data_IF_533875216204
#
_entry.id   IF_533875216204
#
_cell.length_a   1.000
_cell.length_b   1.000
_cell.length_c   1.000
_cell.angle_alpha   90.00
_cell.angle_beta   90.00
_cell.angle_gamma   90.00
#
_symmetry.space_group_name_H-M   'P 1'
#
loop_
_entity.id
_entity.type
_entity.pdbx_description
1 polymer ?
#
# COMPACT_ATOMS: atom_id res chain seq x y z
N UNK A 1 17.37 -5.38 8.91
CA UNK A 1 16.44 -6.60 8.72
C UNK A 1 15.88 -6.90 7.65
N UNK A 2 15.61 -8.24 6.89
CA UNK A 2 14.96 -8.31 5.72
C UNK A 2 13.66 -8.74 5.36
N UNK A 3 13.71 -7.87 4.13
CA UNK A 3 12.35 -7.44 3.98
C UNK A 3 11.73 -8.13 2.45
N UNK A 4 10.67 -8.87 2.48
CA UNK A 4 10.12 -9.64 1.54
C UNK A 4 9.25 -8.53 0.52
N UNK A 5 10.02 -8.91 -0.29
CA UNK A 5 9.20 -8.11 -1.74
C UNK A 5 8.66 -9.46 -2.52
N UNK A 6 7.10 -9.03 -2.83
CA UNK A 6 6.49 -10.55 -3.43
C UNK A 6 6.01 -9.98 -5.01
N UNK A 7 6.29 -10.76 -5.70
CA UNK A 7 6.34 -10.91 -6.90
C UNK A 7 5.37 -11.77 -7.47
N UNK A 8 4.04 -11.15 -8.29
CA UNK A 8 3.25 -11.89 -9.07
C UNK A 8 3.54 -11.19 -10.68
N UNK A 9 2.85 -11.90 -11.01
CA UNK A 9 2.86 -12.59 -12.87
C UNK A 9 2.26 -10.88 -13.16
N UNK A 10 2.92 -9.87 -13.95
CA UNK A 10 2.54 -8.71 -14.19
C UNK A 10 2.95 -7.24 -12.45
N UNK A 11 3.58 -7.80 -11.73
CA UNK A 11 4.19 -6.66 -10.50
C UNK A 11 5.43 -6.02 -11.82
N UNK A 12 4.81 -4.70 -11.78
CA UNK A 12 6.24 -3.15 -11.99
C UNK A 12 6.64 -3.05 -11.58
N UNK A 13 6.56 -3.09 -10.23
CA UNK A 13 7.23 -1.81 -9.12
C UNK A 13 8.28 -2.38 -8.21
N UNK A 14 8.62 -3.90 -8.38
CA UNK A 14 9.23 -4.48 -7.66
C UNK A 14 10.71 -4.04 -7.41
N UNK A 15 11.25 -3.32 -9.07
CA UNK A 15 12.71 -2.80 -8.56
C UNK A 15 12.63 -1.82 -7.77
N UNK A 16 11.72 -0.52 -7.83
CA UNK A 16 11.61 0.91 -6.91
C UNK A 16 11.56 0.42 -6.07
N UNK A 17 10.36 -0.68 -5.39
CA UNK A 17 10.33 -0.74 -3.79
C UNK A 17 11.56 -1.80 -3.56
N UNK A 18 11.95 -2.55 -3.98
CA UNK A 18 13.23 -2.99 -3.20
C UNK A 18 14.64 -1.60 -3.48
N UNK A 19 14.61 -0.58 -4.76
CA UNK A 19 15.51 0.04 -4.13
C UNK A 19 15.27 1.16 -3.09
N UNK A 20 14.14 1.08 -2.74
CA UNK A 20 13.57 2.07 -1.63
C UNK A 20 13.68 1.37 -0.02
N UNK A 21 13.39 -0.02 -0.09
CA UNK A 21 14.14 -0.54 0.71
C UNK A 21 15.91 -0.41 1.33
N UNK A 22 16.27 -0.76 0.10
CA UNK A 22 17.88 -0.15 0.19
C UNK A 22 18.45 0.93 0.82
N UNK A 23 17.40 1.96 0.34
CA UNK A 23 17.54 3.50 1.08
C UNK A 23 17.36 3.78 2.10
N UNK A 24 16.22 2.88 2.92
CA UNK A 24 15.55 2.62 3.79
C UNK A 24 16.88 1.99 4.99
N UNK A 25 18.24 1.46 3.99
CA UNK A 25 18.96 0.60 4.96
C UNK A 25 18.72 -0.88 5.66
N UNK A 26 17.74 -0.77 4.93
CA UNK A 26 17.12 -2.43 5.07
C UNK A 26 17.69 -3.29 3.90
N UNK A 27 17.16 -4.65 3.97
CA UNK A 27 17.95 -6.03 2.67
C UNK A 27 16.77 -6.59 2.19
N UNK A 28 16.52 -6.20 0.84
CA UNK A 28 15.20 -6.02 0.11
C UNK A 28 15.38 -7.75 -0.70
N UNK A 29 14.33 -8.73 -0.59
CA UNK A 29 14.76 -9.71 -1.01
C UNK A 29 13.24 -10.34 -1.55
N UNK A 30 13.38 -10.83 -3.10
CA UNK A 30 11.87 -11.02 -3.66
C UNK A 30 11.54 -12.16 -3.79
N UNK A 31 10.46 -12.52 -3.22
CA UNK A 31 9.95 -14.04 -3.45
C UNK A 31 8.40 -14.09 -4.12
N UNK A 32 8.70 -15.43 -4.67
CA UNK A 32 7.63 -15.64 -5.93
C UNK A 32 6.22 -15.86 -4.89
N UNK A 33 5.02 -15.34 -5.91
CA UNK A 33 3.56 -15.79 -5.61
C UNK A 33 3.26 -17.15 -4.72
N UNK A 34 4.50 -17.91 -5.60
CA UNK A 34 4.36 -19.87 -5.19
C UNK A 34 4.66 -19.88 -3.77
N UNK A 35 5.40 -18.94 -3.10
CA UNK A 35 6.34 -19.36 -2.04
C UNK A 35 4.86 -19.25 -0.47
N UNK A 36 4.58 -19.77 0.29
CA UNK A 36 3.91 -20.20 0.81
C UNK A 36 4.72 -19.54 2.47
N UNK A 37 5.59 -20.08 2.68
CA UNK A 37 6.63 -19.97 3.76
C UNK A 37 7.84 -18.12 3.97
N UNK A 38 6.97 -17.82 4.71
CA UNK A 38 7.42 -15.94 4.62
C UNK A 38 8.44 -16.16 6.46
N UNK A 39 8.43 -16.82 7.22
CA UNK A 39 8.76 -16.78 8.38
C UNK A 39 10.51 -15.80 8.97
N UNK A 40 11.17 -15.80 7.64
CA UNK A 40 12.79 -15.55 7.70
C UNK A 40 12.37 -13.94 7.18
N UNK A 41 11.16 -13.50 7.17
CA UNK A 41 11.41 -12.10 6.93
C UNK A 41 10.56 -11.53 7.89
N UNK A 42 11.42 -9.92 8.16
CA UNK A 42 10.78 -9.02 9.41
C UNK A 42 9.96 -8.27 8.88
N UNK A 43 9.48 -8.49 7.69
CA UNK A 43 8.42 -7.59 7.50
C UNK A 43 8.05 -7.57 5.42
N UNK A 44 7.09 -7.13 4.88
CA UNK A 44 6.83 -7.69 4.13
C UNK A 44 6.54 -6.38 3.31
N UNK A 45 6.43 -5.97 1.84
CA UNK A 45 6.18 -5.09 0.92
C UNK A 45 5.69 -5.60 -0.23
N UNK A 46 4.06 -5.53 -0.72
CA UNK A 46 3.70 -6.07 -1.76
C UNK A 46 3.58 -4.95 -3.38
N UNK A 47 4.44 -4.85 -4.27
CA UNK A 47 4.63 -3.62 -4.80
C UNK A 47 3.54 -3.10 -5.75
N UNK A 48 3.37 -2.17 -6.26
CA UNK A 48 2.40 -2.07 -7.60
C UNK A 48 2.62 -2.84 -8.58
N UNK A 49 1.61 -2.53 -9.40
CA UNK A 49 1.68 -3.50 -11.00
C UNK A 49 0.13 -3.37 -11.32
N UNK A 50 0.07 -4.65 -12.47
CA UNK A 50 -1.06 -5.09 -13.28
C UNK A 50 -1.11 -7.10 -12.52
N UNK A 51 -1.29 -6.87 -11.62
CA UNK A 51 -1.39 -8.42 -11.18
C UNK A 51 -2.16 -9.25 -11.86
N UNK A 52 -1.41 -10.72 -12.58
CA UNK A 52 -2.27 -11.06 -13.43
C UNK A 52 -2.67 -10.25 -14.42
N UNK A 53 -2.26 -9.11 -14.88
CA UNK A 53 -3.20 -8.46 -16.04
C UNK A 53 -4.53 -7.67 -15.75
N UNK A 54 -5.22 -7.78 -14.21
CA UNK A 54 -5.89 -7.01 -13.71
C UNK A 54 -7.25 -8.32 -14.33
N UNK A 55 -7.17 -9.17 -14.97
CA UNK A 55 -8.16 -10.24 -15.29
C UNK A 55 -9.09 -10.57 -14.42
N UNK A 56 -10.43 -10.77 -14.75
CA UNK A 56 -11.58 -10.13 -14.01
C UNK A 56 -11.95 -9.00 -13.09
N UNK A 57 -11.09 -9.17 -12.17
CA UNK A 57 -10.92 -7.44 -11.93
C UNK A 57 -9.35 -7.41 -11.05
N UNK A 58 -9.01 -5.88 -10.44
CA UNK A 58 -7.41 -6.05 -9.96
C UNK A 58 -7.63 -6.76 -8.87
N UNK A 59 -6.75 -7.38 -8.85
CA UNK A 59 -6.05 -8.40 -7.35
C UNK A 59 -6.81 -9.42 -7.05
N UNK A 60 -7.82 -9.49 -8.20
CA UNK A 60 -8.81 -10.99 -8.07
C UNK A 60 -7.57 -12.14 -8.42
N UNK A 61 -7.11 -12.28 -9.34
CA UNK A 61 -6.22 -13.42 -9.20
C UNK A 61 -5.13 -13.72 -8.04
N UNK A 62 -4.64 -12.73 -8.28
CA UNK A 62 -3.19 -12.96 -6.89
C UNK A 62 -4.06 -12.91 -5.60
N UNK A 63 -5.17 -12.46 -5.32
CA UNK A 63 -5.97 -13.26 -3.94
C UNK A 63 -5.55 -14.53 -3.27
N UNK A 64 -5.67 -15.34 -4.26
CA UNK A 64 -6.12 -16.95 -4.53
C UNK A 64 -4.89 -17.78 -4.53
N UNK A 65 -3.51 -16.69 -4.85
CA UNK A 65 -2.34 -17.31 -4.23
C UNK A 65 -1.48 -17.77 -3.40
N UNK A 66 -0.78 -19.23 -3.28
CA UNK A 66 -0.37 -19.83 -1.85
C UNK A 66 0.38 -18.74 -1.10
N UNK A 67 1.10 -17.52 -1.85
CA UNK A 67 1.77 -16.48 -0.52
C UNK A 67 0.88 -15.69 0.13
N UNK A 68 -0.38 -16.09 -0.23
CA UNK A 68 -1.75 -15.25 0.39
C UNK A 68 -1.47 -15.69 2.26
N UNK A 69 -1.75 -17.14 1.95
CA UNK A 69 -1.30 -17.88 3.06
C UNK A 69 -0.17 -17.42 3.95
N UNK A 70 0.59 -17.46 3.20
CA UNK A 70 2.26 -17.00 4.01
C UNK A 70 1.88 -15.47 4.94
N UNK A 71 1.63 -14.91 3.59
CA UNK A 71 1.07 -13.00 4.36
C UNK A 71 0.04 -13.40 5.46
N UNK A 72 -0.96 -13.84 5.44
CA UNK A 72 -2.05 -14.03 6.64
C UNK A 72 -1.19 -14.90 7.92
N UNK A 73 -0.12 -15.31 7.94
CA UNK A 73 0.13 -15.91 8.86
C UNK A 73 1.71 -15.15 8.85
N UNK A 74 2.25 -14.45 8.42
CA UNK A 74 3.11 -13.62 9.19
C UNK A 74 2.31 -12.32 10.13
N UNK A 75 1.08 -12.21 9.50
CA UNK A 75 -0.12 -10.79 10.34
C UNK A 75 0.06 -11.50 11.31
N UNK A 76 -0.59 -12.45 11.56
CA UNK A 76 -0.52 -13.09 12.66
C UNK A 76 0.60 -13.42 13.57
N UNK A 77 1.67 -13.20 13.43
CA UNK A 77 3.02 -13.31 13.93
C UNK A 77 3.59 -11.51 14.25
N UNK A 78 2.30 -10.14 14.18
CA UNK A 78 2.51 -9.38 14.36
C UNK A 78 3.72 -8.50 13.25
N UNK A 79 3.68 -8.79 12.15
CA UNK A 79 4.80 -8.81 11.49
C UNK A 79 4.59 -7.53 10.10
N UNK A 80 4.78 -6.33 10.07
CA UNK A 80 4.59 -5.22 8.54
C UNK A 80 4.42 -5.67 7.86
N UNK A 81 3.49 -5.32 7.37
CA UNK A 81 2.53 -5.58 6.02
C UNK A 81 2.06 -4.23 5.32
N UNK A 82 3.32 -3.93 3.72
CA UNK A 82 2.84 -2.34 3.56
C UNK A 82 2.20 -3.27 1.96
N UNK A 83 1.21 -2.81 1.39
CA UNK A 83 0.33 -2.94 -0.04
C UNK A 83 0.72 -1.67 -0.54
N UNK A 84 1.14 -1.94 -1.49
CA UNK A 84 1.46 -0.63 -2.66
C UNK A 84 0.28 -0.80 -4.06
N UNK A 85 -0.91 0.23 -4.72
CA UNK A 85 -1.55 0.34 -5.58
C UNK A 85 -2.29 -0.90 -6.05
N UNK A 86 -2.16 -1.65 -7.04
CA UNK A 86 -2.78 -2.68 -7.34
C UNK A 86 -2.85 -3.86 -5.56
N UNK A 87 -1.83 -3.83 -5.25
CA UNK A 87 -2.24 -4.54 -4.09
C UNK A 87 -2.64 -4.14 -2.60
N UNK A 88 -3.29 -2.99 -2.76
CA UNK A 88 -4.35 -2.10 -1.75
C UNK A 88 -5.58 -3.38 -2.29
N UNK A 89 -5.65 -3.12 -3.35
CA UNK A 89 -6.97 -4.59 -3.89
C UNK A 89 -6.74 -5.48 -3.41
N UNK A 90 -5.75 -6.51 -3.52
CA UNK A 90 -5.25 -7.68 -3.30
C UNK A 90 -5.91 -7.51 -1.80
N UNK A 91 -5.47 -6.69 -1.09
CA UNK A 91 -5.74 -6.90 0.92
C UNK A 91 -7.13 -6.29 1.09
N UNK A 92 -7.67 -5.35 0.29
CA UNK A 92 -9.13 -5.03 0.48
C UNK A 92 -10.11 -7.01 0.32
N UNK A 93 -9.25 -7.30 -0.78
CA UNK A 93 -10.04 -8.49 -1.50
C UNK A 93 -9.88 -9.71 -0.77
N UNK A 94 -8.93 -9.89 0.35
CA UNK A 94 -8.67 -11.35 1.22
C UNK A 94 -9.05 -10.73 2.96
N UNK A 95 -9.82 -9.35 2.95
CA UNK A 95 -9.99 -8.94 4.39
C UNK A 95 -8.76 -8.57 5.39
N UNK A 96 -8.01 -8.17 4.46
CA UNK A 96 -6.48 -7.76 5.73
C UNK A 96 -6.96 -6.84 6.11
N UNK A 97 -7.56 -5.49 4.98
CA UNK A 97 -8.00 -4.28 5.51
C UNK A 97 -9.12 -3.97 5.63
N UNK A 98 -9.79 -3.14 5.75
CA UNK A 98 -11.47 -2.98 5.64
C UNK A 98 -11.06 -2.20 4.33
N UNK A 99 -13.04 -2.15 3.73
CA UNK A 99 -13.14 -1.43 2.27
C UNK A 99 -12.61 -2.11 1.13
N UNK A 100 -12.80 -1.49 0.12
CA UNK A 100 -12.29 -1.99 -1.18
C UNK A 100 -11.97 -1.01 -2.13
N UNK A 101 -11.12 -0.88 -3.43
CA UNK A 101 -10.77 0.07 -3.78
C UNK A 101 -11.37 -0.36 -5.65
N UNK A 102 -12.04 0.52 -6.08
CA UNK A 102 -12.88 0.41 -7.57
C UNK A 102 -12.55 1.37 -8.29
N UNK A 103 -12.93 0.79 -9.63
CA UNK A 103 -12.71 2.08 -10.73
C UNK A 103 -12.61 4.18 -10.16
N UNK A 104 -11.96 4.42 -10.85
CA UNK A 104 -11.78 5.81 -10.25
C UNK A 104 -13.64 6.29 -11.07
N UNK A 105 -13.84 7.56 -10.56
CA UNK A 105 -15.39 8.17 -11.04
C UNK A 105 -15.11 8.42 -12.43
N UNK A 106 -13.98 8.97 -12.72
CA UNK A 106 -13.58 9.39 -13.94
C UNK A 106 -13.10 7.69 -14.54
N UNK A 107 -13.40 7.25 -15.74
CA UNK A 107 -13.44 5.78 -16.31
C UNK A 107 -11.71 6.23 -16.83
N UNK A 108 -10.72 6.95 -16.12
CA UNK A 108 -9.31 7.27 -17.12
C UNK A 108 -8.25 6.62 -15.97
N UNK A 109 -7.16 6.32 -15.97
CA UNK A 109 -6.03 6.18 -15.59
C UNK A 109 -5.32 7.59 -15.35
N UNK A 110 -4.90 7.79 -13.81
CA UNK A 110 -4.87 8.82 -13.01
C UNK A 110 -3.08 8.72 -13.40
N UNK A 111 -2.60 9.60 -13.27
CA UNK A 111 -0.87 9.30 -13.36
C UNK A 111 -0.44 10.91 -12.99
N UNK A 112 -0.42 11.52 -11.40
CA UNK A 112 0.36 12.69 -11.39
C UNK A 112 0.49 12.95 -9.86
N UNK A 113 1.32 13.52 -9.27
CA UNK A 113 1.52 13.99 -7.88
C UNK A 113 0.03 14.76 -7.59
N UNK A 114 0.39 14.14 -6.06
CA UNK A 114 -1.09 14.96 -5.38
C UNK A 114 -0.35 14.92 -3.69
N UNK A 115 -0.89 16.44 -3.48
CA UNK A 115 -1.05 15.91 -2.03
C UNK A 115 -1.95 15.47 -1.08
N UNK A 116 -1.30 14.71 -0.06
CA UNK A 116 -1.59 13.80 0.98
C UNK A 116 -1.40 14.47 2.31
N UNK A 117 -2.88 14.48 2.86
CA UNK A 117 -2.95 14.35 4.55
C UNK A 117 -2.60 13.56 5.09
N UNK A 118 -1.57 13.34 6.22
CA UNK A 118 -1.71 11.95 7.13
C UNK A 118 -2.53 12.24 8.52
N UNK A 119 -3.55 11.00 8.18
CA UNK A 119 -4.55 11.44 8.80
C UNK A 119 -4.35 10.26 10.49
N UNK A 120 -3.58 9.72 10.04
CA UNK A 120 -2.88 9.01 11.51
C UNK A 120 -2.08 8.38 11.38
N UNK A 121 -0.92 8.64 12.31
CA UNK A 121 0.76 8.35 12.36
C UNK A 121 0.55 7.42 13.54
N UNK A 122 -0.14 6.36 13.82
CA UNK A 122 -0.06 4.82 14.64
C UNK A 122 0.79 3.85 13.73
N UNK A 123 0.41 3.63 12.49
CA UNK A 123 1.19 2.80 12.03
C UNK A 123 2.49 3.16 11.97
N UNK A 124 3.58 1.74 11.31
CA UNK A 124 5.24 1.90 11.37
C UNK A 124 5.11 2.52 10.29
N UNK A 125 4.33 2.47 9.41
CA UNK A 125 4.74 3.22 7.77
C UNK A 125 4.16 4.86 8.23
N UNK A 126 3.25 5.33 8.84
CA UNK A 126 3.88 6.85 9.07
C UNK A 126 4.28 7.51 10.17
N UNK A 127 4.38 6.31 11.55
CA UNK A 127 4.96 7.38 12.29
C UNK A 127 5.74 8.14 12.55
N UNK A 128 6.86 8.54 11.74
CA UNK A 128 7.42 9.21 11.02
C UNK A 128 7.32 10.95 10.75
N UNK A 129 5.81 10.71 10.68
CA UNK A 129 5.04 12.08 10.18
C UNK A 129 4.04 12.67 11.54
N UNK A 130 3.70 13.72 11.28
CA UNK A 130 2.65 14.25 12.07
C UNK A 130 1.59 14.31 11.68
N UNK A 131 0.31 14.20 12.41
CA UNK A 131 -0.97 14.12 12.58
C UNK A 131 -1.41 15.15 11.13
N UNK A 132 -2.10 15.54 10.28
CA UNK A 132 -2.25 16.08 9.24
C UNK A 132 -1.02 17.19 8.59
N UNK A 133 0.06 16.22 9.13
CA UNK A 133 1.51 16.76 7.55
C UNK A 133 1.11 16.76 6.13
N UNK A 134 1.19 17.59 5.54
CA UNK A 134 1.26 17.12 4.05
C UNK A 134 2.24 16.40 3.52
N UNK A 135 2.07 15.94 2.57
CA UNK A 135 3.03 15.10 1.80
C UNK A 135 2.92 14.86 0.30
N UNK A 136 3.87 14.93 -0.50
CA UNK A 136 3.56 14.41 -1.80
C UNK A 136 4.09 13.40 -2.31
N UNK A 137 3.19 12.85 -2.87
CA UNK A 137 3.50 11.18 -3.62
C UNK A 137 3.00 11.13 -5.12
N UNK A 138 3.24 10.21 -6.13
CA UNK A 138 2.47 10.17 -7.19
C UNK A 138 1.43 8.96 -6.62
N UNK A 139 0.57 9.34 -7.78
CA UNK A 139 -0.56 8.13 -8.22
C UNK A 139 -0.61 7.22 -9.20
N UNK A 140 -0.89 6.33 -9.45
CA UNK A 140 -1.10 5.91 -11.46
C UNK A 140 -1.70 4.75 -11.34
N UNK A 141 -3.35 4.68 -11.52
CA UNK A 141 -4.08 3.88 -11.33
C UNK A 141 -5.49 4.30 -11.89
N UNK A 142 -6.27 3.47 -12.67
CA UNK A 142 -7.29 3.68 -13.24
C UNK A 142 -9.01 2.99 -12.13
N UNK A 143 -8.13 1.74 -11.10
CA UNK A 143 -9.28 1.44 -10.05
C UNK A 143 -8.73 1.63 -8.59
N UNK A 144 -8.47 3.21 -8.21
CA UNK A 144 -7.79 3.52 -7.05
C UNK A 144 -9.11 4.24 -5.95
N UNK A 145 -10.29 4.04 -6.81
CA UNK A 145 -11.32 4.37 -5.95
C UNK A 145 -11.61 3.96 -4.42
N UNK A 146 -11.28 4.30 -3.23
CA UNK A 146 -11.91 3.91 -2.51
C UNK A 146 -13.52 4.11 -1.70
N UNK A 147 -13.38 2.81 -0.98
CA UNK A 147 -15.16 2.43 -0.61
C UNK A 147 -15.32 1.39 0.62
N UNK A 148 -16.35 1.97 1.10
CA UNK A 148 -16.59 0.89 2.39
C UNK A 148 -18.11 1.49 2.83
N UNK A 149 -18.81 0.40 3.16
CA UNK A 149 -20.43 0.21 3.54
C UNK A 149 -20.35 1.24 5.47
N UNK A 150 -19.16 1.03 5.78
CA UNK A 150 -19.11 1.45 7.50
C UNK A 150 -17.92 2.30 7.78
N UNK A 151 -18.00 3.77 7.20
CA UNK A 151 -16.98 4.74 7.42
C UNK A 151 -16.90 5.20 8.53
N UNK A 152 -17.76 5.13 9.36
CA UNK A 152 -18.16 5.84 10.61
C UNK A 152 -16.81 4.69 11.59
N UNK A 153 -17.34 3.35 11.27
CA UNK A 153 -15.93 2.70 12.06
C UNK A 153 -14.61 2.70 11.91
N UNK A 154 -14.62 2.74 10.08
CA UNK A 154 -13.10 3.25 10.24
C UNK A 154 -12.64 4.70 10.77
N UNK A 155 -13.37 5.67 10.86
CA UNK A 155 -13.13 6.89 11.72
C UNK A 155 -12.93 6.40 13.09
N UNK A 156 -13.86 6.14 13.86
CA UNK A 156 -13.81 5.55 15.56
C UNK A 156 -12.41 4.39 15.97
N UNK A 157 -11.89 3.92 15.03
CA UNK A 157 -11.22 2.45 15.04
C UNK A 157 -9.73 3.17 14.45
N UNK A 158 -9.32 4.67 14.24
CA UNK A 158 -8.71 5.61 13.98
C UNK A 158 -7.67 4.53 12.24
N UNK A 159 -8.44 4.05 11.51
CA UNK A 159 -8.18 3.36 10.38
C UNK A 159 -7.43 3.73 8.79
N UNK A 160 -7.80 4.90 9.04
CA UNK A 160 -7.69 6.12 7.98
C UNK A 160 -6.44 6.84 7.94
N UNK A 161 -5.22 6.10 7.05
CA UNK A 161 -3.97 6.83 7.06
C UNK A 161 -3.70 7.79 6.16
N UNK A 162 -3.91 7.96 4.91
CA UNK A 162 -3.78 9.12 4.16
C UNK A 162 -5.21 9.56 3.57
N UNK A 163 -5.58 10.56 3.10
CA UNK A 163 -6.57 11.21 2.62
C UNK A 163 -5.63 12.31 1.60
N UNK A 164 -6.45 12.54 0.47
CA UNK A 164 -5.88 13.51 -0.85
C UNK A 164 -6.55 15.01 -0.09
N UNK A 165 -5.31 15.76 -0.18
CA UNK A 165 -5.52 17.09 0.33
C UNK A 165 -6.30 17.72 -1.12
N UNK A 166 -6.78 18.73 -0.73
CA UNK A 166 -7.62 20.12 -2.04
C UNK A 166 -8.45 19.28 -2.84
N UNK A 167 -7.73 18.25 -3.77
CA UNK A 167 -7.84 17.73 -4.73
C UNK A 167 -8.93 16.34 -4.70
N UNK A 168 -9.75 15.72 -5.12
CA UNK A 168 -9.93 13.91 -4.70
C UNK A 168 -10.34 13.86 -6.35
N UNK A 169 -8.75 13.56 -7.00
CA UNK A 169 -8.67 12.62 -8.41
C UNK A 169 -9.46 11.41 -8.74
N UNK A 170 -10.14 10.77 -8.25
CA UNK A 170 -10.29 9.80 -8.60
C UNK A 170 -11.66 9.29 -7.62
N UNK A 171 -12.72 9.99 -6.82
CA UNK A 171 -13.68 9.67 -6.32
C UNK A 171 -13.63 9.12 -5.14
N UNK A 172 -12.71 9.07 -4.60
CA UNK A 172 -12.13 8.13 -3.16
C UNK A 172 -13.89 9.03 -2.27
N UNK A 173 -14.06 7.81 -1.34
CA UNK A 173 -15.07 8.59 -0.10
C UNK A 173 -14.24 8.75 0.61
N UNK A 174 -14.97 10.26 1.46
CA UNK A 174 -14.26 11.14 1.98
C UNK A 174 -12.27 11.56 1.46
N UNK A 175 -12.15 11.12 0.26
CA UNK A 175 -10.69 11.62 -0.41
C UNK A 175 -9.86 10.37 0.03
N UNK A 176 -10.32 9.55 0.82
CA UNK A 176 -9.74 8.39 1.39
C UNK A 176 -8.52 7.61 0.05
N UNK A 177 -7.74 7.19 0.29
CA UNK A 177 -6.31 6.50 -0.32
C UNK A 177 -5.26 5.89 0.46
N UNK A 178 -5.66 5.88 1.71
CA UNK A 178 -5.08 5.08 2.28
C UNK A 178 -5.86 3.85 3.84
N UNK A 179 -5.76 2.96 3.52
CA UNK A 179 -5.84 2.54 5.07
C UNK A 179 -5.54 1.62 5.78
N UNK A 180 -5.70 0.93 7.19
CA UNK A 180 -4.60 0.00 7.81
C UNK A 180 -5.81 -1.05 8.54
N UNK A 181 -5.31 -1.78 8.88
CA UNK A 181 -6.02 -3.06 9.75
C UNK A 181 -6.50 -2.25 11.08
N UNK A 182 -7.00 -3.27 12.06
CA UNK A 182 -7.25 -2.49 13.51
C UNK A 182 -5.62 -2.37 14.06
N UNK A 183 -4.65 -3.66 14.06
CA UNK A 183 -3.24 -3.27 14.28
C UNK A 183 -2.67 -2.07 13.99
N UNK A 184 -3.00 -1.75 12.93
CA UNK A 184 -1.98 -0.68 12.27
C UNK A 184 -1.12 -1.68 11.91
N UNK A 185 -0.76 -2.57 11.86
CA UNK A 185 0.56 -3.31 11.07
C UNK A 185 0.33 -3.62 9.33
N UNK A 186 -1.13 -3.75 9.20
CA UNK A 186 -1.22 -4.23 7.64
C UNK A 186 -1.64 -2.35 6.98
N UNK A 187 -0.97 -2.30 6.22
CA UNK A 187 -0.88 -0.83 5.63
C UNK A 187 -1.24 -1.08 4.24
N UNK A 188 -2.48 -0.67 3.21
CA UNK A 188 -2.91 -0.41 1.93
C UNK A 188 -3.13 0.80 1.53
N UNK A 189 -2.23 1.46 0.64
CA UNK A 189 -2.33 2.66 0.05
C UNK A 189 -2.04 2.52 -2.04
N UNK A 190 -3.25 3.48 -2.10
CA UNK A 190 -2.81 3.74 -3.49
C UNK A 190 -1.67 4.72 -4.22
N UNK A 191 -0.97 5.51 -3.30
CA UNK A 191 -0.11 6.10 -3.77
C UNK A 191 1.32 5.19 -4.10
N UNK A 192 2.35 5.73 -4.95
CA UNK A 192 3.50 5.34 -4.74
C UNK A 192 4.63 5.78 -4.15
N UNK A 193 4.68 5.53 -2.52
CA UNK A 193 5.88 6.09 -1.78
C UNK A 193 7.51 5.83 -2.51
N UNK A 194 7.98 4.66 -3.57
CA UNK A 194 8.60 3.71 -3.66
C UNK A 194 8.75 4.93 -4.94
N UNK A 195 8.18 5.66 -5.92
CA UNK A 195 8.60 7.03 -6.57
C UNK A 195 9.41 8.22 -5.66
N UNK A 196 8.51 8.59 -4.78
CA UNK A 196 9.01 9.96 -4.30
C UNK A 196 10.02 9.48 -2.92
N UNK A 197 11.03 8.72 -3.15
CA UNK A 197 12.64 8.27 -2.28
C UNK A 197 13.87 9.17 -2.41
N UNK A 198 13.43 10.24 -2.96
CA UNK A 198 14.98 11.22 -3.63
C UNK A 198 14.06 12.49 -3.81
N UNK A 199 14.96 13.40 -3.43
CA UNK A 199 14.28 14.89 -3.81
C UNK A 199 14.40 15.11 -5.52
N UNK A 200 15.07 14.55 -6.18
CA UNK A 200 15.72 14.18 -7.37
C UNK A 200 14.15 14.00 -8.50
N UNK A 201 13.50 13.29 -7.74
CA UNK A 201 12.20 13.11 -8.42
C UNK A 201 11.21 13.87 -8.08
N UNK A 202 11.48 14.74 -7.00
CA UNK A 202 10.32 15.60 -6.83
C UNK A 202 9.95 15.67 -5.26
N UNK A 203 10.21 14.35 -4.47
CA UNK A 203 9.97 13.92 -3.39
C UNK A 203 10.62 13.03 -2.55
N UNK A 204 11.23 13.18 -1.46
CA UNK A 204 11.74 12.43 -0.34
C UNK A 204 10.92 11.77 0.69
N UNK A 205 9.33 11.98 0.73
CA UNK A 205 8.36 11.83 1.99
C UNK A 205 8.33 10.26 1.63
N UNK A 206 8.37 9.79 0.59
CA UNK A 206 8.39 8.24 0.47
C UNK A 206 9.27 7.35 1.41
N UNK A 207 10.29 7.78 1.32
CA UNK A 207 11.33 7.04 1.88
C UNK A 207 11.03 6.67 3.31
N UNK A 208 10.34 7.70 3.95
CA UNK A 208 9.55 7.23 5.99
C UNK A 208 8.86 6.32 5.49
N UNK A 209 8.19 5.75 4.70
CA UNK A 209 7.28 4.61 4.56
C UNK A 209 8.21 3.69 4.93
N UNK A 210 8.96 3.30 4.05
CA UNK A 210 10.26 2.15 4.11
C UNK A 210 10.73 1.93 5.48
N UNK A 211 11.21 3.60 6.24
CA UNK A 211 11.84 3.42 7.59
C UNK A 211 10.97 2.92 8.67
N UNK A 212 9.81 2.54 7.88
CA UNK A 212 8.70 2.34 9.08
C UNK A 212 8.64 0.78 9.67
N UNK A 213 9.93 -0.25 8.69
CA UNK A 213 10.47 -0.80 9.19
C UNK A 213 11.61 -1.23 10.27
N UNK A 214 11.57 -0.18 10.68
CA UNK A 214 13.02 0.18 11.56
C UNK A 214 12.58 0.68 12.87
#
# INVERSE_FOLDING_TARGET
MKIGVIRFPGTNCDRDVAKAIELAGLTPEYVWWSEENLTDFDGIVIPGGFSYGDYLRAGAMASITPVIDGIKELVKEEKPVLGICNVAQILGEIGLVPGIFITNENPKFNCEWVDLKVSTNRTPFTKAFKNNQIIALPIAHAEGRFYTEDIDLLKDQDQIVLQFEGKNPNGSMEAITSVCDESGLVCAMMPHPERACEELFGSDDGLNFFKGFL
#
